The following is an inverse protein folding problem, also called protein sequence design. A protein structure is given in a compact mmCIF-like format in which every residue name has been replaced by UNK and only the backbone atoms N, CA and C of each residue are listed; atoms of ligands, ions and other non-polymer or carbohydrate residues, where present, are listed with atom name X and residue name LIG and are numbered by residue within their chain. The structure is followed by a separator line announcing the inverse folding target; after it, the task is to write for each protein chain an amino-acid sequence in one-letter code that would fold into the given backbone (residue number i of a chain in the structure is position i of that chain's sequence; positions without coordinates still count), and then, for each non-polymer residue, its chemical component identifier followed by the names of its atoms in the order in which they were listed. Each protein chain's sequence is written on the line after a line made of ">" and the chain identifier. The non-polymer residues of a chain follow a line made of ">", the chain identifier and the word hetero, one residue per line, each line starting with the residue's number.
data_IF_471935452465
#
_entry.id   IF_471935452465
#
_cell.length_a   1.000
_cell.length_b   1.000
_cell.length_c   1.000
_cell.angle_alpha   90.00
_cell.angle_beta   90.00
_cell.angle_gamma   90.00
#
_symmetry.space_group_name_H-M   'P 1'
#
loop_
_entity.id
_entity.type
_entity.pdbx_description
1 polymer ?
#
# COMPACT_ATOMS: atom_id res chain seq x y z
N UNK A 1 -2.10 -15.35 30.69
CA UNK A 1 -2.14 -14.63 29.90
C UNK A 1 -2.42 -14.72 28.15
N UNK A 2 -3.19 -15.53 27.43
CA UNK A 2 -2.69 -15.91 26.15
C UNK A 2 -2.84 -14.28 25.33
N UNK A 3 -2.39 -13.51 24.77
CA UNK A 3 -2.05 -12.48 24.08
C UNK A 3 -2.82 -13.03 22.70
N UNK A 4 -4.03 -11.84 22.33
CA UNK A 4 -4.96 -12.28 20.94
C UNK A 4 -4.45 -12.69 19.89
N UNK A 5 -4.20 -13.73 19.19
CA UNK A 5 -3.71 -13.37 17.95
C UNK A 5 -3.71 -11.98 17.14
N UNK A 6 -4.46 -11.19 16.63
CA UNK A 6 -4.41 -9.85 16.82
C UNK A 6 -3.59 -9.05 17.34
N UNK A 7 -3.05 -9.35 18.36
CA UNK A 7 -1.86 -8.28 18.71
C UNK A 7 -0.86 -8.60 18.15
N UNK A 8 -0.31 -9.27 17.92
CA UNK A 8 1.24 -9.57 17.13
C UNK A 8 0.64 -8.76 16.09
N UNK A 9 -0.09 -9.10 15.00
CA UNK A 9 -0.39 -8.41 13.66
C UNK A 9 -0.51 -6.52 14.04
N UNK A 10 -1.18 -6.40 15.36
CA UNK A 10 -1.27 -4.53 15.46
C UNK A 10 -0.14 -4.44 15.80
N UNK A 11 1.15 -4.83 15.92
CA UNK A 11 2.54 -4.60 16.43
C UNK A 11 3.43 -4.57 15.00
N UNK A 12 3.21 -5.46 14.53
CA UNK A 12 3.42 -5.34 13.09
C UNK A 12 3.32 -4.10 12.74
N UNK A 13 2.17 -3.78 12.09
CA UNK A 13 1.35 -2.57 11.70
C UNK A 13 2.10 -1.37 12.53
N UNK A 14 2.22 -1.22 13.67
CA UNK A 14 2.84 -0.19 14.49
C UNK A 14 4.05 0.14 13.77
N UNK A 15 4.55 -0.99 14.16
CA UNK A 15 6.63 -0.75 13.56
C UNK A 15 6.44 -0.16 12.00
N UNK A 16 5.97 -0.73 10.97
CA UNK A 16 5.21 -0.66 9.68
C UNK A 16 5.42 0.99 9.36
N UNK A 17 4.71 1.14 10.04
CA UNK A 17 3.88 2.86 9.97
C UNK A 17 5.23 3.57 10.74
N UNK A 18 5.68 3.05 11.79
CA UNK A 18 7.10 3.78 12.32
C UNK A 18 7.54 3.98 11.13
N UNK A 19 8.25 2.97 10.41
CA UNK A 19 8.97 2.67 9.64
C UNK A 19 9.05 3.46 8.67
N UNK A 20 7.42 3.86 8.38
CA UNK A 20 7.35 4.80 6.68
C UNK A 20 7.05 6.07 7.20
N UNK A 21 7.12 6.73 8.30
CA UNK A 21 7.19 7.97 9.12
C UNK A 21 8.68 7.96 8.93
N UNK A 22 9.58 7.23 9.40
CA UNK A 22 11.24 7.22 9.73
C UNK A 22 11.56 7.73 8.01
N UNK A 23 11.00 6.67 7.23
CA UNK A 23 11.85 6.77 5.63
C UNK A 23 11.59 8.02 5.49
N UNK A 24 10.25 8.62 5.48
CA UNK A 24 10.08 10.06 4.94
C UNK A 24 10.66 10.87 5.48
N UNK A 25 11.21 10.67 6.64
CA UNK A 25 12.10 11.91 7.15
C UNK A 25 13.51 11.90 6.88
N UNK A 26 14.04 10.79 6.67
CA UNK A 26 15.25 10.19 6.02
C UNK A 26 15.04 10.77 4.63
N UNK A 27 14.24 10.65 3.91
CA UNK A 27 14.07 10.90 2.33
C UNK A 27 14.17 12.66 2.29
N UNK A 28 14.01 13.14 3.23
CA UNK A 28 14.06 14.91 3.02
C UNK A 28 15.79 15.17 2.75
N UNK A 29 16.54 14.49 3.38
CA UNK A 29 17.48 14.65 3.13
C UNK A 29 18.85 13.67 2.09
N UNK A 30 19.62 14.41 1.33
CA UNK A 30 20.36 13.61 0.07
C UNK A 30 21.55 12.46 0.76
N UNK A 31 21.68 13.15 2.51
CA UNK A 31 22.73 12.08 2.85
C UNK A 31 21.91 10.66 3.62
N UNK A 32 20.95 11.17 3.73
CA UNK A 32 19.96 9.97 4.48
C UNK A 32 19.09 9.08 3.84
N UNK A 33 18.90 9.67 2.25
CA UNK A 33 17.94 8.91 1.74
C UNK A 33 17.89 7.53 1.23
N UNK A 34 18.83 6.92 1.26
CA UNK A 34 19.62 5.54 1.27
C UNK A 34 18.42 4.94 2.29
N UNK A 35 19.04 5.73 3.62
CA UNK A 35 18.48 4.80 4.63
C UNK A 35 16.76 5.08 4.75
N UNK A 36 16.46 5.99 4.15
CA UNK A 36 15.09 6.47 4.03
C UNK A 36 14.19 5.19 3.00
N UNK A 37 14.98 4.95 1.75
CA UNK A 37 14.28 4.45 1.08
C UNK A 37 14.55 2.45 1.77
N UNK A 38 15.75 2.05 2.46
CA UNK A 38 15.30 0.78 2.97
C UNK A 38 14.61 0.88 3.94
N UNK A 39 14.55 1.89 4.91
CA UNK A 39 13.05 1.81 6.01
C UNK A 39 11.87 1.81 5.31
N UNK A 40 11.57 2.36 4.45
CA UNK A 40 10.14 2.24 3.72
C UNK A 40 10.01 0.70 2.82
N UNK A 41 11.19 0.33 2.69
CA UNK A 41 10.78 -1.20 1.93
C UNK A 41 10.44 -2.33 2.93
N UNK A 42 11.35 -2.01 4.33
CA UNK A 42 11.26 -2.82 5.34
C UNK A 42 9.92 -2.68 5.92
N UNK A 43 9.31 -1.76 6.17
CA UNK A 43 8.14 -1.14 6.51
C UNK A 43 7.05 -1.58 5.31
N UNK A 44 7.25 -1.70 3.86
CA UNK A 44 5.98 -2.41 2.90
C UNK A 44 6.69 -3.77 3.57
N UNK A 45 7.54 -4.65 3.39
CA UNK A 45 7.65 -6.09 3.79
C UNK A 45 6.48 -6.59 4.82
N UNK A 46 6.65 -5.51 5.93
CA UNK A 46 6.56 -5.96 7.44
C UNK A 46 4.68 -6.05 7.02
N UNK A 47 4.13 -4.69 6.41
CA UNK A 47 2.76 -4.47 6.64
C UNK A 47 2.28 -5.50 5.42
N UNK A 48 2.94 -5.92 4.28
CA UNK A 48 2.11 -7.09 3.04
C UNK A 48 2.25 -8.48 4.14
N UNK A 49 3.80 -8.31 5.08
CA UNK A 49 3.73 -9.76 5.49
C UNK A 49 2.51 -9.84 6.84
N UNK A 50 2.19 -8.78 7.54
CA UNK A 50 1.28 -8.76 8.48
C UNK A 50 0.01 -9.12 8.00
N UNK A 51 -0.63 -8.50 7.10
CA UNK A 51 -1.69 -8.75 5.87
C UNK A 51 -1.78 -10.39 5.76
N UNK A 52 -0.28 -10.67 5.06
CA UNK A 52 -0.91 -12.13 4.74
C UNK A 52 -1.52 -13.17 5.98
N UNK A 53 -0.76 -12.73 7.08
CA UNK A 53 -1.00 -13.15 8.48
C UNK A 53 -2.53 -13.43 9.40
N UNK A 54 -3.16 -12.24 8.43
CA UNK A 54 -4.66 -12.00 8.87
C UNK A 54 -5.72 -13.20 8.60
N UNK A 55 -6.46 -13.26 9.46
CA UNK A 55 -7.12 -14.52 9.47
C UNK A 55 -8.69 -14.64 8.70
N UNK A 56 -8.36 -13.69 8.02
CA UNK A 56 -9.53 -12.94 6.86
C UNK A 56 -8.88 -13.41 4.90
N UNK A 57 -8.24 -13.60 5.56
CA UNK A 57 -7.67 -13.77 4.03
C UNK A 57 -7.53 -15.74 3.86
N UNK A 58 -8.75 -16.04 2.34
CA UNK A 58 -9.26 -17.16 1.93
C UNK A 58 -8.45 -17.59 0.64
N UNK A 59 -8.12 -16.41 -0.18
CA UNK A 59 -7.21 -17.02 -1.48
C UNK A 59 -6.18 -16.19 -1.57
N UNK A 60 -4.96 -17.17 -0.75
CA UNK A 60 -3.88 -16.67 -0.96
C UNK A 60 -3.32 -16.43 -2.59
N UNK A 61 -3.71 -17.02 -3.16
CA UNK A 61 -3.38 -17.68 -5.13
C UNK A 61 -4.06 -16.26 -5.87
N UNK A 62 -4.75 -15.20 -5.59
CA UNK A 62 -5.10 -14.20 -6.40
C UNK A 62 -3.82 -13.11 -5.10
N UNK A 63 -3.59 -12.93 -4.08
CA UNK A 63 -2.42 -12.83 -3.20
C UNK A 63 -1.34 -12.66 -4.02
N UNK A 64 -1.10 -14.07 -4.76
CA UNK A 64 0.59 -14.35 -5.11
C UNK A 64 0.41 -13.77 -6.66
N UNK A 65 -0.78 -13.75 -7.36
CA UNK A 65 -0.85 -13.64 -9.00
C UNK A 65 -0.62 -12.04 -8.66
N UNK A 66 -1.46 -10.84 -7.99
CA UNK A 66 -1.06 -9.79 -7.66
C UNK A 66 0.21 -9.15 -7.70
N UNK A 67 0.64 -9.90 -6.77
CA UNK A 67 2.23 -9.41 -6.34
C UNK A 67 3.22 -9.68 -7.32
N UNK A 68 2.96 -10.81 -8.33
CA UNK A 68 3.98 -11.42 -9.27
C UNK A 68 3.71 -10.34 -10.67
N UNK A 69 2.51 -10.22 -10.87
CA UNK A 69 1.95 -8.86 -11.69
C UNK A 69 2.98 -7.62 -11.16
N UNK A 70 2.68 -7.56 -9.77
CA UNK A 70 2.73 -5.83 -9.76
C UNK A 70 4.34 -6.32 -9.55
N UNK A 71 5.37 -6.92 -9.44
CA UNK A 71 6.44 -6.70 -9.32
C UNK A 71 7.09 -6.97 -10.50
N UNK A 72 6.75 -7.31 -12.01
CA UNK A 72 6.77 -7.63 -13.29
C UNK A 72 6.86 -5.90 -13.56
N UNK A 73 5.86 -5.13 -13.34
CA UNK A 73 5.65 -3.85 -13.69
C UNK A 73 6.41 -2.80 -12.73
N UNK A 74 6.57 -3.25 -11.60
CA UNK A 74 7.47 -2.06 -10.81
C UNK A 74 8.81 -2.30 -10.51
N UNK A 75 9.35 -3.73 -11.02
CA UNK A 75 10.88 -3.98 -10.85
C UNK A 75 11.06 -2.70 -12.10
N UNK A 76 11.19 -2.94 -13.33
CA UNK A 76 11.26 -2.31 -14.36
C UNK A 76 11.28 -0.39 -14.00
N UNK A 77 10.36 -0.27 -13.92
CA UNK A 77 9.93 1.10 -12.90
C UNK A 77 11.03 2.04 -12.10
N UNK A 78 11.40 0.82 -11.34
CA UNK A 78 12.38 1.12 -9.72
C UNK A 78 13.73 1.22 -10.52
N UNK A 79 14.15 0.50 -11.96
CA UNK A 79 15.68 0.38 -12.75
C UNK A 79 15.78 1.83 -13.55
N UNK A 80 14.84 2.72 -13.72
CA UNK A 80 14.75 3.84 -14.67
C UNK A 80 15.93 4.70 -14.42
N UNK A 81 16.49 5.09 -15.51
CA UNK A 81 17.60 5.95 -15.25
C UNK A 81 17.20 7.31 -14.54
N UNK A 82 18.38 7.51 -13.83
CA UNK A 82 18.43 9.60 -13.09
C UNK A 82 17.29 10.50 -14.08
N UNK A 83 17.22 9.99 -15.55
CA UNK A 83 17.20 11.61 -16.25
C UNK A 83 15.77 11.68 -17.01
N UNK A 84 15.41 10.21 -15.94
CA UNK A 84 13.58 10.03 -16.37
C UNK A 84 12.77 10.27 -14.97
N UNK A 85 13.33 10.53 -13.96
CA UNK A 85 12.66 10.73 -12.70
C UNK A 85 11.64 11.06 -12.64
N UNK A 86 11.14 12.47 -13.15
CA UNK A 86 10.05 12.89 -13.21
C UNK A 86 8.87 11.88 -13.60
N UNK A 87 9.32 11.30 -15.03
CA UNK A 87 8.29 10.10 -15.81
C UNK A 87 8.04 9.53 -14.70
N UNK A 88 8.95 8.74 -14.00
CA UNK A 88 8.86 7.67 -13.31
C UNK A 88 7.80 8.06 -11.99
N UNK A 89 8.21 9.32 -11.07
CA UNK A 89 6.92 9.88 -10.27
C UNK A 89 5.83 9.99 -10.72
N UNK A 90 5.62 10.71 -11.71
CA UNK A 90 4.22 10.57 -12.26
C UNK A 90 3.43 9.21 -12.36
N UNK A 91 4.23 8.46 -13.37
CA UNK A 91 3.57 6.83 -13.46
C UNK A 91 3.57 6.54 -12.17
N UNK A 92 4.35 6.22 -10.95
CA UNK A 92 3.92 5.99 -9.81
C UNK A 92 2.87 6.48 -9.22
N UNK A 93 2.87 7.67 -9.46
CA UNK A 93 1.15 8.28 -8.67
C UNK A 93 0.17 7.86 -9.78
N UNK A 94 -0.07 7.70 -10.73
CA UNK A 94 -0.87 7.25 -11.66
C UNK A 94 -1.50 5.39 -11.14
N UNK A 95 -0.09 4.93 -11.19
CA UNK A 95 -0.48 3.47 -10.57
C UNK A 95 -1.01 3.60 -9.43
N UNK A 96 -0.67 4.65 -8.46
CA UNK A 96 -1.17 4.85 -6.86
C UNK A 96 -2.91 4.69 -6.84
N UNK A 97 -3.11 6.20 -7.53
CA UNK A 97 -4.27 6.60 -8.07
C UNK A 97 -4.80 5.28 -8.62
N UNK A 98 -4.63 4.52 -9.63
CA UNK A 98 -5.42 3.68 -9.91
C UNK A 98 -5.70 2.33 -9.38
N UNK A 99 -4.93 1.66 -7.87
CA UNK A 99 -4.80 1.32 -7.27
C UNK A 99 -6.29 1.44 -6.02
N UNK A 100 -6.02 2.76 -5.73
CA UNK A 100 -7.13 3.59 -4.60
C UNK A 100 -8.61 3.93 -5.65
N UNK A 101 -8.36 3.39 -6.87
CA UNK A 101 -9.96 3.73 -7.42
C UNK A 101 -10.30 2.03 -7.51
N UNK A 102 -8.95 1.08 -7.39
CA UNK A 102 -10.16 -0.39 -7.62
C UNK A 102 -9.81 -1.01 -6.87
N UNK A 103 -9.67 -0.49 -6.03
CA UNK A 103 -9.81 -0.96 -4.43
C UNK A 103 -11.00 -0.36 -3.87
N UNK A 104 -11.26 1.25 -3.51
CA UNK A 104 -12.60 1.93 -3.59
C UNK A 104 -13.59 1.22 -4.48
N UNK A 105 -13.59 0.97 -5.41
CA UNK A 105 -14.53 0.14 -6.12
C UNK A 105 -15.23 -1.33 -5.66
N UNK A 106 -13.98 -2.27 -5.44
CA UNK A 106 -14.35 -3.30 -4.98
C UNK A 106 -14.92 -3.15 -3.72
N UNK A 107 -14.60 -2.62 -2.72
CA UNK A 107 -14.88 -2.00 -1.25
C UNK A 107 -16.42 -1.65 -1.35
N UNK A 108 -16.69 -1.23 -2.84
CA UNK A 108 -18.11 -0.29 -3.08
C UNK A 108 -18.64 -1.60 -3.34
N UNK A 109 -18.90 -2.36 -4.34
CA UNK A 109 -19.57 -3.53 -4.88
C UNK A 109 -19.49 -4.52 -3.74
N UNK A 110 -18.50 -4.77 -3.04
CA UNK A 110 -18.98 -6.13 -1.72
C UNK A 110 -19.48 -5.94 -0.64
N UNK A 111 -19.57 -4.26 -0.50
CA UNK A 111 -20.31 -4.15 0.92
C UNK A 111 -21.66 -3.34 0.92
N UNK A 112 -22.11 -2.95 -0.47
CA UNK A 112 -23.41 -2.95 -1.08
C UNK A 112 -24.01 -3.80 -0.47
N UNK A 113 -25.21 -3.51 0.16
CA UNK A 113 -26.11 -2.47 0.51
C UNK A 113 -26.37 -2.43 1.88
N UNK A 114 -25.53 -2.94 2.63
CA UNK A 114 -25.25 -2.74 3.97
C UNK A 114 -24.41 -2.10 5.05
N UNK A 115 -23.79 -1.13 4.28
CA UNK A 115 -23.16 -0.05 4.62
C UNK A 115 -23.65 1.15 5.47
N UNK A 116 -22.90 2.00 6.66
CA UNK A 116 -23.35 3.34 6.47
C UNK A 116 -23.36 4.17 5.43
N UNK A 117 -25.06 5.19 5.43
CA UNK A 117 -24.26 6.20 4.42
C UNK A 117 -23.28 7.02 4.07
N UNK A 118 -22.69 7.33 5.59
CA UNK A 118 -21.38 7.67 5.40
C UNK A 118 -20.23 6.92 5.45
N UNK A 119 -20.51 5.76 5.21
CA UNK A 119 -18.91 5.04 4.90
C UNK A 119 -19.09 4.69 3.10
N UNK A 120 -20.26 5.26 2.81
CA UNK A 120 -20.64 5.14 1.53
C UNK A 120 -20.07 6.04 0.39
N UNK A 121 -20.42 7.57 1.42
CA UNK A 121 -20.07 8.61 1.27
C UNK A 121 -18.46 8.80 1.09
N UNK A 122 -17.73 8.06 2.32
CA UNK A 122 -16.34 8.06 2.01
C UNK A 122 -16.05 7.29 0.86
N UNK A 123 -16.23 6.40 0.51
CA UNK A 123 -15.81 5.10 -0.57
C UNK A 123 -15.87 6.01 -1.88
N UNK A 124 -17.33 6.65 -1.76
CA UNK A 124 -17.78 7.65 -3.45
C UNK A 124 -16.47 8.69 -3.83
N UNK A 125 -16.18 9.10 -3.08
CA UNK A 125 -15.23 10.49 -2.69
C UNK A 125 -13.64 9.63 -2.47
N UNK A 126 -13.90 8.68 -2.29
CA UNK A 126 -12.53 7.66 -2.54
C UNK A 126 -12.02 7.46 -3.96
N UNK A 127 -13.12 6.80 -4.87
CA UNK A 127 -13.12 6.48 -6.13
C UNK A 127 -12.97 7.59 -6.69
N UNK A 128 -13.78 8.50 -6.77
CA UNK A 128 -13.75 10.08 -7.10
C UNK A 128 -12.38 10.84 -7.14
N UNK A 129 -11.66 10.59 -6.22
CA UNK A 129 -10.59 11.24 -5.88
C UNK A 129 -9.36 10.68 -6.48
N UNK A 130 -9.66 8.95 -6.10
CA UNK A 130 -8.33 8.24 -6.83
C UNK A 130 -8.55 8.42 -8.73
N UNK A 131 -9.52 8.87 -9.20
CA UNK A 131 -9.83 8.42 -10.47
C UNK A 131 -9.54 9.95 -10.90
N UNK A 132 -9.35 11.19 -10.48
CA UNK A 132 -8.95 12.42 -10.27
C UNK A 132 -7.69 13.19 -10.74
N UNK A 133 -6.48 12.12 -10.04
CA UNK A 133 -5.29 12.05 -9.64
C UNK A 133 -4.41 11.15 -10.63
#
# INVERSE_FOLDING_TARGET
>A
MILPANFFIEIVYLIATALFVLSLMWLSAPTTARRGVLAGEIGMALAVGGTLFERGIIDYQWVAIALVLGAIIGVPLGLVHMTAVPQRTALSHAFGACCVTLVGTAEFYLRSPNVPKFTMSVLSLEVILGGLT
#
